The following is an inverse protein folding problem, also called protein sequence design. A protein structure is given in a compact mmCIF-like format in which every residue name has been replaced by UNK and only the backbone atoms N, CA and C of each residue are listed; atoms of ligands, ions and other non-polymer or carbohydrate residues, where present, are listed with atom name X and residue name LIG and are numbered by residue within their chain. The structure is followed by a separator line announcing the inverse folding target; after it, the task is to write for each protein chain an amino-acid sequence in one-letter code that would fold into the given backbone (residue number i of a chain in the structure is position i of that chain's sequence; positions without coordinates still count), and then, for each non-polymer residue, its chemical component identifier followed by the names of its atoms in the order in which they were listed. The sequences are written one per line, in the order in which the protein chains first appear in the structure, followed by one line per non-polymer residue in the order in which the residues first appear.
data_IF_950480696502
#
_entry.id   IF_950480696502
#
_cell.length_a   1.000
_cell.length_b   1.000
_cell.length_c   1.000
_cell.angle_alpha   90.00
_cell.angle_beta   90.00
_cell.angle_gamma   90.00
#
_symmetry.space_group_name_H-M   'P 1'
#
loop_
_entity.id
_entity.type
_entity.pdbx_description
1 polymer ?
#
# COMPACT_ATOMS: atom_id res chain seq x y z
N UNK A 1 -58.95 -14.34 -29.05
CA UNK A 1 -60.10 -13.95 -30.14
C UNK A 1 -59.59 -12.53 -31.00
N UNK A 2 -58.30 -12.83 -31.89
CA UNK A 2 -58.77 -12.49 -33.27
C UNK A 2 -58.96 -11.05 -33.36
N UNK A 3 -57.85 -10.49 -33.69
CA UNK A 3 -57.25 -9.98 -35.29
C UNK A 3 -58.61 -9.55 -35.83
N UNK A 4 -58.89 -7.85 -36.11
CA UNK A 4 -59.36 -7.33 -37.49
C UNK A 4 -59.81 -6.01 -37.40
N UNK A 5 -58.85 -4.97 -38.47
CA UNK A 5 -60.08 -3.91 -39.26
C UNK A 5 -61.13 -2.80 -38.82
N UNK A 6 -60.24 -1.43 -39.74
CA UNK A 6 -61.41 -0.34 -39.55
C UNK A 6 -60.53 0.28 -39.57
N UNK A 7 -59.88 0.76 -41.10
CA UNK A 7 -59.67 2.05 -41.27
C UNK A 7 -61.14 2.35 -42.21
N UNK A 8 -61.10 3.26 -42.42
CA UNK A 8 -61.79 4.48 -43.28
C UNK A 8 -61.37 6.04 -43.39
N UNK A 9 -60.77 6.84 -44.38
CA UNK A 9 -60.34 6.94 -45.62
C UNK A 9 -61.10 8.74 -45.52
N UNK A 10 -59.56 9.29 -45.84
CA UNK A 10 -60.08 10.44 -47.04
C UNK A 10 -60.69 12.28 -46.39
N UNK A 11 -59.97 13.05 -46.18
CA UNK A 11 -60.21 14.53 -46.63
C UNK A 11 -59.18 14.71 -46.53
N UNK A 12 -58.77 15.33 -47.58
CA UNK A 12 -57.22 15.93 -47.85
C UNK A 12 -58.02 17.75 -47.59
N UNK A 13 -57.26 18.01 -46.58
CA UNK A 13 -57.71 19.93 -46.36
C UNK A 13 -56.13 20.00 -46.33
N UNK A 14 -55.44 20.74 -47.30
CA UNK A 14 -54.87 21.67 -47.25
C UNK A 14 -54.16 22.32 -45.92
N UNK A 15 -53.03 22.63 -45.41
CA UNK A 15 -52.64 23.30 -44.13
C UNK A 15 -52.63 24.78 -44.62
N UNK A 16 -53.46 25.84 -44.34
CA UNK A 16 -52.98 27.04 -44.57
C UNK A 16 -51.52 27.33 -43.93
N UNK A 17 -50.95 27.70 -45.33
CA UNK A 17 -49.10 28.26 -45.00
C UNK A 17 -49.80 29.62 -44.41
N UNK A 18 -49.54 29.46 -42.82
CA UNK A 18 -49.21 30.59 -42.56
C UNK A 18 -48.15 31.09 -42.28
N UNK A 19 -46.88 31.94 -42.97
CA UNK A 19 -45.62 32.26 -42.90
C UNK A 19 -45.24 32.96 -41.49
N UNK A 20 -45.86 32.70 -40.52
CA UNK A 20 -46.06 33.62 -38.90
C UNK A 20 -45.81 31.97 -38.17
N UNK A 21 -45.82 30.98 -38.57
CA UNK A 21 -45.96 29.86 -37.56
C UNK A 21 -44.99 29.32 -37.44
N UNK A 22 -43.69 29.21 -38.22
CA UNK A 22 -42.42 29.10 -37.79
C UNK A 22 -41.22 29.31 -36.21
N UNK A 23 -42.43 29.46 -35.59
CA UNK A 23 -41.52 30.03 -34.49
C UNK A 23 -41.56 29.12 -32.54
N UNK A 24 -41.74 27.79 -33.09
CA UNK A 24 -41.49 27.03 -31.61
C UNK A 24 -41.13 25.86 -32.15
N UNK A 25 -40.46 24.86 -32.98
CA UNK A 25 -40.24 23.93 -32.65
C UNK A 25 -38.51 23.93 -33.39
N UNK A 26 -37.81 23.94 -32.26
CA UNK A 26 -36.35 23.38 -32.37
C UNK A 26 -35.63 23.62 -30.51
N UNK A 27 -34.97 22.31 -30.22
CA UNK A 27 -34.40 23.02 -28.99
C UNK A 27 -32.51 23.08 -29.07
N UNK A 28 -33.29 25.07 -29.81
CA UNK A 28 -31.35 25.85 -29.65
C UNK A 28 -31.11 25.23 -28.64
N UNK A 29 -30.09 25.42 -28.02
CA UNK A 29 -28.80 25.39 -27.93
C UNK A 29 -28.50 26.50 -27.51
N UNK A 30 -29.35 27.24 -26.99
CA UNK A 30 -28.92 28.54 -26.70
C UNK A 30 -28.60 29.05 -24.69
N UNK A 31 -27.85 27.99 -24.24
CA UNK A 31 -27.40 28.37 -23.03
C UNK A 31 -26.22 29.42 -23.03
N UNK A 32 -26.82 31.05 -22.01
CA UNK A 32 -25.52 31.83 -22.43
C UNK A 32 -24.48 31.24 -21.58
N UNK A 33 -23.09 31.86 -22.21
CA UNK A 33 -21.96 31.37 -21.98
C UNK A 33 -21.93 31.62 -20.55
N UNK A 34 -21.62 29.71 -19.67
CA UNK A 34 -21.74 29.80 -18.33
C UNK A 34 -20.96 30.97 -17.85
N UNK A 35 -21.20 31.63 -16.81
CA UNK A 35 -20.53 32.52 -16.10
C UNK A 35 -19.16 31.69 -16.00
N UNK A 36 -18.03 32.61 -15.91
CA UNK A 36 -16.71 31.85 -15.17
C UNK A 36 -16.98 31.62 -14.01
N UNK A 37 -16.45 30.72 -13.56
CA UNK A 37 -16.82 30.03 -11.87
C UNK A 37 -15.68 30.79 -11.44
N UNK A 38 -15.48 31.08 -9.83
CA UNK A 38 -14.44 31.63 -9.51
C UNK A 38 -13.22 30.94 -9.82
N UNK A 39 -13.14 29.62 -9.84
CA UNK A 39 -11.88 28.42 -10.40
C UNK A 39 -11.35 29.05 -11.85
N UNK A 40 -12.18 29.60 -12.74
CA UNK A 40 -11.85 29.77 -14.24
C UNK A 40 -11.00 30.94 -13.98
N UNK A 41 -11.85 32.05 -13.51
CA UNK A 41 -10.98 33.43 -13.16
C UNK A 41 -9.57 33.24 -12.58
N UNK A 42 -9.61 32.26 -11.18
CA UNK A 42 -8.31 32.57 -10.75
C UNK A 42 -7.36 31.58 -11.61
N UNK A 43 -7.40 30.61 -12.17
CA UNK A 43 -6.94 29.95 -13.14
C UNK A 43 -6.13 30.62 -14.13
N UNK A 44 -6.85 31.37 -14.93
CA UNK A 44 -6.33 32.46 -15.84
C UNK A 44 -5.74 33.79 -15.28
N UNK A 45 -5.37 34.19 -13.57
CA UNK A 45 -4.78 35.38 -13.04
C UNK A 45 -3.86 34.58 -12.70
N UNK A 46 -3.56 33.24 -12.81
CA UNK A 46 -2.30 32.68 -12.48
C UNK A 46 -1.71 31.99 -13.66
N UNK A 47 -1.81 31.68 -14.46
CA UNK A 47 -1.75 31.66 -15.70
C UNK A 47 -1.40 32.69 -16.67
N UNK A 48 -1.41 33.62 -16.30
CA UNK A 48 -1.18 35.46 -16.80
C UNK A 48 0.18 35.75 -15.74
N UNK A 49 0.27 35.49 -14.46
CA UNK A 49 1.11 35.57 -13.65
C UNK A 49 2.34 34.66 -14.10
N UNK A 50 2.40 33.54 -14.68
CA UNK A 50 3.18 32.23 -14.53
C UNK A 50 3.85 32.60 -16.14
N UNK A 51 2.93 33.22 -16.86
CA UNK A 51 3.43 33.57 -17.92
C UNK A 51 3.94 35.34 -17.83
N UNK A 52 4.25 36.00 -17.24
CA UNK A 52 5.29 37.04 -17.01
C UNK A 52 5.81 36.79 -16.31
N UNK A 53 6.02 35.77 -15.17
CA UNK A 53 7.43 34.88 -14.15
C UNK A 53 8.33 34.35 -15.37
N UNK A 54 8.14 33.48 -16.56
CA UNK A 54 8.67 33.44 -17.77
C UNK A 54 9.31 34.16 -17.84
N UNK A 55 9.22 35.42 -18.28
CA UNK A 55 9.82 36.41 -18.85
C UNK A 55 10.85 36.81 -18.13
N UNK A 56 10.86 36.98 -16.48
CA UNK A 56 11.37 37.78 -15.53
C UNK A 56 12.71 36.45 -15.34
N UNK A 57 12.29 35.20 -15.18
CA UNK A 57 13.02 34.52 -14.42
C UNK A 57 13.65 33.03 -15.44
N UNK A 58 14.71 33.93 -16.27
CA UNK A 58 15.19 33.14 -17.53
C UNK A 58 16.52 32.48 -17.00
N UNK A 59 16.90 32.56 -15.75
CA UNK A 59 18.39 31.81 -14.98
C UNK A 59 19.41 33.07 -14.91
N UNK A 60 19.49 34.07 -15.43
CA UNK A 60 20.29 35.59 -15.21
C UNK A 60 20.26 36.25 -14.17
N UNK A 61 21.48 36.61 -13.35
CA UNK A 61 21.56 37.20 -11.95
C UNK A 61 21.12 38.38 -12.24
N UNK A 62 20.31 38.75 -11.08
CA UNK A 62 19.49 40.13 -10.89
C UNK A 62 20.39 41.16 -10.91
N UNK A 63 20.64 42.17 -11.78
CA UNK A 63 21.22 43.20 -12.05
C UNK A 63 21.43 44.38 -12.05
N UNK A 64 19.80 44.57 -10.85
CA UNK A 64 19.46 45.79 -11.01
C UNK A 64 18.49 45.74 -9.45
N UNK A 65 18.34 46.69 -8.75
CA UNK A 65 17.40 47.26 -7.40
C UNK A 65 16.09 47.27 -8.14
N UNK A 66 15.73 47.55 -9.27
CA UNK A 66 14.37 48.13 -10.11
C UNK A 66 13.83 46.63 -10.76
N UNK A 67 14.79 45.58 -10.69
CA UNK A 67 14.08 44.19 -10.99
C UNK A 67 14.00 43.46 -9.91
N UNK A 68 14.75 43.35 -8.78
CA UNK A 68 14.92 42.67 -7.25
C UNK A 68 13.18 42.87 -7.02
N UNK A 69 13.20 44.55 -7.49
CA UNK A 69 11.22 44.72 -6.60
C UNK A 69 10.54 44.45 -7.33
N UNK A 70 10.72 44.28 -8.75
CA UNK A 70 9.47 43.77 -9.64
C UNK A 70 9.34 42.18 -10.10
N UNK A 71 10.54 41.84 -9.60
CA UNK A 71 10.45 40.07 -9.09
C UNK A 71 9.68 40.20 -7.76
N UNK A 72 10.19 40.69 -7.06
CA UNK A 72 9.57 40.37 -5.16
C UNK A 72 8.17 40.62 -5.38
N UNK A 73 7.34 42.06 -6.19
CA UNK A 73 6.49 41.75 -6.35
C UNK A 73 5.82 41.11 -7.11
N UNK A 74 5.97 40.06 -7.76
CA UNK A 74 5.54 39.04 -9.13
C UNK A 74 5.56 37.84 -8.03
N UNK A 75 6.47 37.44 -7.15
CA UNK A 75 6.70 36.50 -6.04
C UNK A 75 5.68 36.64 -5.36
N UNK A 76 5.17 37.87 -4.60
CA UNK A 76 4.31 37.97 -3.51
C UNK A 76 2.99 37.93 -4.77
N UNK A 77 2.70 38.11 -5.73
CA UNK A 77 1.49 38.31 -6.36
C UNK A 77 0.54 36.56 -6.76
N UNK A 78 2.01 36.01 -7.07
CA UNK A 78 1.66 34.61 -7.10
C UNK A 78 1.45 33.92 -5.94
N UNK A 79 3.05 34.13 -4.45
CA UNK A 79 2.07 33.49 -3.60
C UNK A 79 0.70 33.89 -2.81
N UNK A 80 -0.25 35.17 -3.38
CA UNK A 80 -1.19 35.42 -2.74
C UNK A 80 -2.64 34.11 -3.96
N UNK A 81 -2.02 34.64 -5.15
CA UNK A 81 -3.03 33.30 -6.11
C UNK A 81 -3.70 32.37 -5.48
N UNK A 82 -1.95 31.70 -5.21
CA UNK A 82 -1.72 30.13 -4.41
C UNK A 82 -2.28 29.95 -3.32
N UNK A 83 -2.93 31.50 -2.74
CA UNK A 83 -3.57 31.07 -1.24
C UNK A 83 -4.89 30.87 -1.38
N UNK A 84 -5.31 32.06 -2.15
CA UNK A 84 -6.74 31.58 -2.67
C UNK A 84 -7.36 30.77 -3.97
N UNK A 85 -6.39 30.36 -4.20
CA UNK A 85 -6.67 28.59 -5.00
C UNK A 85 -6.53 27.72 -3.56
N UNK A 86 -5.86 27.84 -2.64
CA UNK A 86 -5.96 26.75 -1.49
C UNK A 86 -7.50 27.03 -0.84
N UNK A 87 -7.63 27.99 -0.61
CA UNK A 87 -8.34 28.47 0.38
C UNK A 87 -10.23 28.27 -1.00
N UNK A 88 -10.69 28.54 -2.03
CA UNK A 88 -11.16 27.71 -2.71
C UNK A 88 -11.10 26.07 -2.94
N UNK A 89 -10.36 25.72 -2.72
CA UNK A 89 -10.12 24.29 -3.09
C UNK A 89 -10.77 23.44 -1.30
N UNK A 90 -10.61 24.50 -0.12
CA UNK A 90 -10.89 23.74 0.93
C UNK A 90 -12.00 24.28 1.14
N UNK A 91 -13.06 25.36 0.59
CA UNK A 91 -14.28 25.38 0.68
C UNK A 91 -15.14 24.71 -0.35
N UNK A 92 -14.72 24.29 -1.57
CA UNK A 92 -15.29 23.10 -2.40
C UNK A 92 -14.95 22.00 -1.77
N UNK A 93 -14.20 21.76 -1.22
CA UNK A 93 -13.76 20.28 -0.65
C UNK A 93 -14.56 20.17 1.12
N UNK A 94 -14.83 20.93 1.46
CA UNK A 94 -15.22 21.38 2.99
C UNK A 94 -16.99 20.31 3.21
N UNK A 95 -17.84 20.18 2.47
CA UNK A 95 -19.30 19.75 2.36
C UNK A 95 -19.53 18.40 1.89
N UNK A 96 -18.13 18.08 1.22
CA UNK A 96 -17.81 16.71 1.24
C UNK A 96 -17.13 15.94 2.37
N UNK A 97 -15.64 16.25 2.91
CA UNK A 97 -15.41 16.04 3.86
C UNK A 97 -15.93 16.16 5.13
N UNK A 98 -17.17 16.65 5.07
CA UNK A 98 -18.38 16.59 6.17
C UNK A 98 -19.28 15.65 5.99
N UNK A 99 -19.52 14.82 4.96
CA UNK A 99 -20.43 13.88 4.27
C UNK A 99 -19.53 12.71 4.62
N UNK A 100 -18.26 12.89 4.39
CA UNK A 100 -17.44 11.52 5.00
C UNK A 100 -16.67 11.18 6.34
N UNK A 101 -16.78 12.85 7.17
CA UNK A 101 -17.21 12.40 8.39
C UNK A 101 -17.65 12.21 8.98
N UNK A 102 -19.41 12.31 8.25
CA UNK A 102 -20.35 11.68 9.21
C UNK A 102 -20.55 10.08 8.90
N UNK A 103 -19.84 9.66 7.47
CA UNK A 103 -19.90 8.18 7.30
C UNK A 103 -18.70 7.75 8.09
N UNK A 104 -17.50 8.12 8.40
CA UNK A 104 -16.72 7.44 9.25
C UNK A 104 -17.14 7.76 10.89
N UNK A 105 -18.10 8.69 11.43
CA UNK A 105 -18.33 8.28 12.75
C UNK A 105 -19.31 7.48 13.30
N UNK A 106 -20.10 7.28 11.60
CA UNK A 106 -21.41 6.26 12.21
C UNK A 106 -20.72 4.67 12.06
N UNK A 107 -19.71 4.80 11.07
CA UNK A 107 -19.54 3.07 11.02
C UNK A 107 -18.01 3.06 12.25
N UNK A 108 -17.63 4.32 12.72
CA UNK A 108 -16.48 3.60 13.64
C UNK A 108 -16.52 3.00 14.85
N UNK A 109 -17.58 3.04 15.58
CA UNK A 109 -18.00 1.75 16.52
C UNK A 109 -18.27 0.55 16.30
N UNK A 110 -18.22 0.12 14.98
CA UNK A 110 -18.52 -1.40 15.02
C UNK A 110 -16.75 -1.77 14.03
N UNK A 111 -16.60 -0.88 13.38
CA UNK A 111 -15.39 -1.30 12.57
C UNK A 111 -14.08 -0.47 12.60
N UNK A 112 -14.36 1.00 13.26
CA UNK A 112 -13.15 1.43 13.58
C UNK A 112 -11.82 0.39 14.05
N UNK A 113 -10.33 1.35 13.52
CA UNK A 113 -9.51 0.79 14.18
C UNK A 113 -8.15 1.74 14.20
N UNK A 114 -8.84 2.23 14.71
CA UNK A 114 -7.63 3.88 15.70
C UNK A 114 -7.07 3.73 16.46
N UNK A 115 -6.16 5.09 16.74
CA UNK A 115 -5.89 5.14 18.30
C UNK A 115 -6.99 5.35 19.13
N UNK A 116 -7.84 6.35 19.04
CA UNK A 116 -8.92 7.02 19.55
C UNK A 116 -10.02 5.77 20.12
N UNK A 117 -9.93 4.29 19.47
CA UNK A 117 -11.07 3.44 19.77
C UNK A 117 -10.74 2.22 18.89
N UNK A 118 -11.24 0.89 19.00
CA UNK A 118 -11.13 -0.42 18.57
C UNK A 118 -13.03 0.04 17.95
N UNK A 119 -13.46 -0.50 16.89
CA UNK A 119 -15.05 -0.75 17.09
C UNK A 119 -15.23 -2.38 17.27
N UNK A 120 -16.49 -2.89 17.59
CA UNK A 120 -16.81 -3.79 18.28
C UNK A 120 -16.26 -5.17 17.23
N UNK A 121 -16.39 -5.04 15.69
CA UNK A 121 -15.59 -6.07 15.14
C UNK A 121 -13.90 -6.54 15.33
N UNK A 122 -13.54 -5.69 15.67
CA UNK A 122 -11.78 -5.88 15.95
C UNK A 122 -12.04 -6.21 17.51
N UNK A 123 -12.57 -5.74 18.10
CA UNK A 123 -12.19 -6.07 19.63
C UNK A 123 -13.20 -8.06 19.33
N UNK A 124 -14.22 -7.90 18.84
CA UNK A 124 -14.76 -9.58 19.01
C UNK A 124 -14.00 -10.43 18.25
N UNK A 125 -12.62 -10.33 16.99
CA UNK A 125 -12.27 -10.97 16.38
C UNK A 125 -10.56 -10.81 17.58
N UNK A 126 -10.36 -9.76 17.80
CA UNK A 126 -8.97 -10.20 18.63
C UNK A 126 -9.46 -10.92 20.20
N UNK A 127 -10.44 -10.89 20.67
CA UNK A 127 -10.80 -11.90 21.74
C UNK A 127 -10.66 -13.05 21.48
N UNK A 128 -11.51 -13.45 19.88
CA UNK A 128 -11.73 -14.60 19.58
C UNK A 128 -10.16 -15.11 19.35
N UNK A 129 -9.24 -14.50 18.45
CA UNK A 129 -7.40 -14.97 17.85
C UNK A 129 -7.06 -14.71 19.18
N UNK A 130 -6.95 -14.25 20.41
CA UNK A 130 -6.87 -14.74 22.09
C UNK A 130 -6.72 -16.05 22.39
N UNK A 131 -8.34 -16.68 21.62
CA UNK A 131 -8.02 -17.67 22.24
C UNK A 131 -8.01 -18.73 21.19
N UNK A 132 -7.75 -18.48 20.19
CA UNK A 132 -7.89 -19.39 19.01
C UNK A 132 -6.36 -19.89 19.21
N UNK A 133 -5.09 -18.82 19.30
CA UNK A 133 -3.95 -18.86 18.76
C UNK A 133 -3.34 -20.05 19.70
N UNK A 134 -3.22 -20.06 21.08
CA UNK A 134 -2.79 -21.34 21.61
C UNK A 134 -3.36 -22.65 21.12
N UNK A 135 -4.72 -22.44 21.17
CA UNK A 135 -5.63 -23.45 21.16
C UNK A 135 -4.59 -23.81 19.24
N UNK A 136 -4.48 -23.47 18.25
CA UNK A 136 -3.96 -23.44 17.07
C UNK A 136 -2.69 -23.91 17.05
N UNK A 137 -2.00 -23.33 18.22
CA UNK A 137 -0.25 -23.75 18.95
C UNK A 137 -0.16 -25.17 18.52
N UNK A 138 -1.46 -25.68 19.63
CA UNK A 138 -0.96 -26.84 20.41
C UNK A 138 -1.80 -27.85 19.28
N UNK A 139 -2.34 -27.59 18.47
CA UNK A 139 -2.56 -28.43 17.22
C UNK A 139 -1.60 -28.34 16.26
N UNK A 140 -0.73 -27.54 16.09
CA UNK A 140 0.04 -27.41 15.16
C UNK A 140 1.47 -28.18 15.68
N UNK A 141 1.72 -27.78 16.98
CA UNK A 141 2.82 -29.03 17.98
C UNK A 141 2.17 -30.37 17.44
N UNK A 142 0.86 -30.78 18.07
CA UNK A 142 0.58 -32.57 17.91
C UNK A 142 0.88 -32.75 16.59
N UNK A 143 0.65 -31.77 15.33
CA UNK A 143 0.73 -32.93 14.07
C UNK A 143 1.99 -32.61 14.16
N UNK A 144 2.79 -31.57 14.34
CA UNK A 144 4.32 -31.68 14.04
C UNK A 144 5.39 -33.17 14.42
N UNK A 145 4.39 -33.13 15.89
CA UNK A 145 4.68 -34.63 16.94
C UNK A 145 4.52 -35.89 15.58
N UNK A 146 3.41 -36.26 15.08
CA UNK A 146 2.94 -36.85 14.69
C UNK A 146 3.39 -36.86 13.21
N UNK A 147 3.37 -36.01 12.70
CA UNK A 147 4.42 -36.28 11.39
C UNK A 147 6.02 -36.35 11.40
N UNK A 148 6.96 -36.14 12.75
CA UNK A 148 8.05 -36.38 13.01
C UNK A 148 8.07 -38.13 13.06
N UNK A 149 6.99 -38.75 14.30
CA UNK A 149 6.95 -39.70 14.12
C UNK A 149 6.80 -40.59 12.86
N UNK A 150 5.62 -40.27 11.80
CA UNK A 150 5.42 -41.23 10.71
C UNK A 150 6.95 -40.91 10.26
N UNK A 151 7.38 -40.14 10.17
CA UNK A 151 8.48 -39.97 9.31
C UNK A 151 10.06 -40.54 10.00
N UNK A 152 10.04 -40.64 11.13
CA UNK A 152 11.19 -41.72 11.68
C UNK A 152 10.37 -43.11 11.23
N UNK A 153 9.54 -43.45 11.48
CA UNK A 153 8.47 -44.56 10.86
C UNK A 153 9.03 -45.49 9.54
N UNK A 154 8.83 -44.69 8.72
CA UNK A 154 9.38 -44.75 7.43
C UNK A 154 10.58 -44.57 6.85
N UNK A 155 11.31 -43.80 7.62
CA UNK A 155 12.75 -44.12 7.61
C UNK A 155 13.18 -45.78 8.08
N UNK A 156 13.20 -45.63 8.97
CA UNK A 156 13.29 -47.18 9.95
C UNK A 156 12.92 -48.05 8.96
N UNK A 157 11.81 -48.01 8.55
CA UNK A 157 11.02 -49.22 7.28
C UNK A 157 11.75 -49.34 6.05
N UNK A 158 12.12 -47.80 5.32
CA UNK A 158 13.09 -47.93 4.15
C UNK A 158 14.25 -48.30 4.42
N UNK A 159 15.27 -48.05 5.62
CA UNK A 159 16.24 -48.75 5.69
C UNK A 159 16.27 -50.30 5.96
N UNK A 160 15.58 -50.54 6.30
CA UNK A 160 15.19 -52.17 6.74
C UNK A 160 14.84 -52.66 5.50
N UNK A 161 14.15 -52.57 4.95
CA UNK A 161 13.63 -52.81 3.26
C UNK A 161 14.74 -52.85 2.08
N UNK A 162 15.71 -51.37 2.09
CA UNK A 162 17.08 -51.34 1.53
C UNK A 162 18.17 -52.55 1.82
N UNK A 163 18.21 -53.11 3.32
CA UNK A 163 19.29 -54.15 3.50
C UNK A 163 19.15 -55.17 3.69
N UNK A 164 17.29 -55.20 3.51
CA UNK A 164 16.93 -56.90 3.08
C UNK A 164 16.94 -57.01 1.55
N UNK A 165 16.72 -56.36 0.80
CA UNK A 165 17.20 -55.85 -0.98
C UNK A 165 18.71 -55.90 -1.33
N UNK A 166 19.52 -55.77 -0.33
CA UNK A 166 20.93 -56.38 -0.51
C UNK A 166 21.44 -57.97 -0.16
N UNK A 167 20.68 -57.88 0.66
CA UNK A 167 20.86 -59.11 1.47
C UNK A 167 20.29 -60.34 0.57
N UNK A 168 19.40 -60.62 0.12
CA UNK A 168 18.27 -61.52 -0.74
C UNK A 168 19.17 -61.40 -2.24
N UNK A 169 20.60 -60.81 -2.61
CA UNK A 169 20.71 -61.29 -3.69
C UNK A 169 21.10 -62.71 -4.19
N UNK A 170 19.98 -62.93 -5.10
CA UNK A 170 20.34 -64.60 -5.42
C UNK A 170 19.93 -65.77 -4.61
N UNK A 171 18.91 -65.26 -4.17
CA UNK A 171 17.71 -66.00 -2.99
C UNK A 171 16.41 -65.43 -3.17
N UNK A 172 15.73 -66.04 -4.38
CA UNK A 172 14.02 -65.86 -4.53
C UNK A 172 13.64 -65.65 -3.74
N UNK A 173 13.21 -66.65 -2.33
CA UNK A 173 12.45 -66.41 -1.67
C UNK A 173 12.92 -64.95 -0.48
N UNK A 174 13.97 -64.88 -0.06
CA UNK A 174 14.17 -63.44 0.66
C UNK A 174 14.35 -62.77 -0.40
N UNK A 175 14.02 -62.22 -1.24
CA UNK A 175 13.86 -61.23 -2.61
C UNK A 175 12.44 -61.34 -2.80
N UNK A 176 11.63 -61.97 -2.18
CA UNK A 176 10.13 -61.74 -2.38
C UNK A 176 9.95 -61.29 -0.30
N UNK A 177 10.53 -61.76 0.16
CA UNK A 177 10.08 -60.97 1.48
C UNK A 177 10.73 -59.44 1.66
N UNK A 178 11.75 -59.06 0.71
CA UNK A 178 12.42 -57.78 0.53
C UNK A 178 11.82 -56.81 -0.07
N UNK A 179 10.81 -57.72 -1.04
CA UNK A 179 9.85 -57.04 -2.24
C UNK A 179 8.43 -56.19 -1.07
N UNK A 180 8.40 -56.98 -0.32
CA UNK A 180 7.48 -56.90 1.00
C UNK A 180 7.35 -55.83 1.68
N UNK A 181 8.65 -56.08 2.41
CA UNK A 181 9.70 -54.93 3.53
C UNK A 181 9.34 -53.50 2.39
N UNK A 182 9.45 -53.79 1.49
CA UNK A 182 9.80 -52.11 0.14
C UNK A 182 8.30 -51.75 -0.10
N UNK A 183 7.46 -52.46 -0.07
CA UNK A 183 6.09 -52.18 -0.17
C UNK A 183 5.58 -51.74 1.02
N UNK A 184 5.69 -51.79 1.85
CA UNK A 184 5.37 -51.88 3.47
C UNK A 184 5.83 -50.17 3.69
N UNK A 185 7.75 -50.28 3.54
CA UNK A 185 8.12 -49.16 3.62
C UNK A 185 7.36 -47.94 2.13
N UNK A 186 6.95 -48.43 1.23
CA UNK A 186 6.23 -47.27 0.51
C UNK A 186 5.05 -46.54 1.03
N UNK A 187 4.21 -47.42 0.91
CA UNK A 187 2.90 -47.22 2.93
C UNK A 187 3.03 -46.32 3.10
N UNK A 188 4.19 -46.61 4.50
CA UNK A 188 4.88 -45.70 5.66
C UNK A 188 5.11 -44.27 4.83
N UNK A 189 6.24 -44.36 3.85
CA UNK A 189 6.46 -43.25 3.53
C UNK A 189 5.20 -42.38 2.72
N UNK A 190 4.08 -42.82 1.90
CA UNK A 190 3.34 -41.87 1.68
C UNK A 190 2.17 -41.27 2.86
N UNK A 191 2.06 -42.53 3.84
CA UNK A 191 1.96 -41.71 5.12
C UNK A 191 2.41 -40.42 5.97
N UNK A 192 3.61 -40.84 5.53
CA UNK A 192 4.42 -39.56 6.17
C UNK A 192 4.24 -38.07 5.70
N UNK A 193 4.37 -38.58 4.40
CA UNK A 193 4.07 -37.35 3.58
C UNK A 193 2.66 -36.81 3.71
N UNK A 194 1.40 -37.74 4.08
CA UNK A 194 0.44 -36.84 4.49
C UNK A 194 0.35 -36.28 5.92
N UNK A 195 1.24 -36.88 6.62
CA UNK A 195 1.14 -36.24 7.88
C UNK A 195 2.18 -35.18 7.91
N UNK A 196 2.82 -35.13 7.17
CA UNK A 196 3.68 -33.79 7.13
C UNK A 196 2.55 -32.22 6.40
N UNK A 197 1.77 -32.34 5.22
CA UNK A 197 1.03 -31.58 4.71
C UNK A 197 0.20 -31.40 5.62
N UNK A 198 -0.33 -32.10 6.49
CA UNK A 198 -1.31 -31.59 7.38
C UNK A 198 -0.67 -30.85 8.58
N UNK A 199 0.69 -31.05 9.02
CA UNK A 199 1.50 -30.09 9.94
C UNK A 199 1.76 -29.05 9.38
N UNK A 200 1.65 -28.87 8.10
CA UNK A 200 2.54 -27.64 7.21
C UNK A 200 1.53 -27.04 6.77
N UNK A 201 0.22 -27.49 6.43
CA UNK A 201 -1.28 -26.95 5.65
C UNK A 201 -2.18 -26.62 6.68
N UNK A 202 -3.13 -25.49 6.46
CA UNK A 202 -4.50 -25.26 7.14
C UNK A 202 -4.56 -24.60 8.52
N UNK A 203 -3.35 -24.15 9.18
CA UNK A 203 -3.47 -24.32 10.58
C UNK A 203 -4.12 -22.97 10.74
N UNK A 204 -4.31 -21.73 9.99
CA UNK A 204 -4.33 -20.32 10.26
C UNK A 204 -3.75 -19.95 10.96
N UNK A 205 -2.53 -20.19 11.49
CA UNK A 205 -1.13 -19.26 11.69
C UNK A 205 -0.22 -19.29 10.83
N UNK A 206 0.33 -17.80 10.44
CA UNK A 206 1.65 -17.26 9.73
C UNK A 206 3.10 -17.47 10.37
N UNK A 207 3.57 -18.21 9.36
CA UNK A 207 4.95 -18.03 9.49
C UNK A 207 5.77 -16.87 9.75
N UNK A 208 6.35 -16.52 11.01
CA UNK A 208 7.51 -15.17 10.74
C UNK A 208 8.53 -15.61 11.10
N UNK A 209 10.03 -14.94 10.19
CA UNK A 209 11.16 -15.15 10.50
C UNK A 209 11.57 -13.75 11.25
N UNK A 210 11.86 -14.36 12.41
CA UNK A 210 12.14 -12.89 13.60
C UNK A 210 14.16 -13.30 13.63
N UNK A 211 15.00 -12.51 13.00
CA UNK A 211 16.14 -12.43 13.15
C UNK A 211 16.45 -12.25 14.83
N UNK A 212 16.83 -13.07 16.00
CA UNK A 212 16.85 -12.87 17.27
C UNK A 212 18.89 -12.16 17.38
N UNK A 213 19.18 -11.28 18.12
CA UNK A 213 20.83 -11.12 17.94
C UNK A 213 21.03 -12.11 19.16
N UNK A 214 21.85 -12.70 19.15
CA UNK A 214 22.52 -13.33 19.97
C UNK A 214 23.70 -13.12 20.02
N UNK A 215 24.78 -12.68 19.19
CA UNK A 215 25.78 -12.16 18.99
C UNK A 215 26.36 -11.29 18.17
N UNK A 216 26.20 -9.60 19.57
CA UNK A 216 26.78 -8.15 18.94
C UNK A 216 27.99 -8.49 17.60
N UNK A 217 29.04 -8.82 17.88
CA UNK A 217 30.46 -8.82 17.79
C UNK A 217 29.79 -9.53 16.20
N UNK A 218 29.72 -10.36 15.82
CA UNK A 218 29.65 -11.34 14.79
C UNK A 218 27.93 -10.55 13.90
N UNK A 219 27.29 -10.23 14.73
CA UNK A 219 26.20 -8.98 13.71
C UNK A 219 26.35 -8.22 13.22
N UNK A 220 27.61 -7.24 14.11
CA UNK A 220 27.98 -6.22 13.45
C UNK A 220 29.09 -6.69 12.18
N UNK A 221 29.86 -7.67 12.27
CA UNK A 221 31.17 -8.06 11.21
C UNK A 221 29.80 -8.00 9.69
N UNK A 222 28.72 -8.63 10.24
CA UNK A 222 27.53 -9.47 8.67
C UNK A 222 27.22 -8.04 8.46
N UNK A 223 26.45 -7.09 9.22
CA UNK A 223 26.12 -5.79 8.77
C UNK A 223 27.03 -4.92 8.04
N UNK A 224 28.30 -5.12 8.68
CA UNK A 224 29.48 -4.22 8.19
C UNK A 224 29.58 -4.87 6.75
N UNK A 225 29.75 -6.04 6.65
CA UNK A 225 30.07 -6.65 5.16
C UNK A 225 28.62 -6.77 3.83
N UNK A 226 27.25 -6.36 4.54
CA UNK A 226 26.29 -6.39 3.93
C UNK A 226 25.58 -5.09 3.74
N UNK A 227 25.78 -4.04 4.50
CA UNK A 227 25.10 -2.76 4.42
C UNK A 227 26.37 -1.62 5.21
N UNK A 228 27.27 -1.79 4.70
CA UNK A 228 28.17 -0.57 5.53
C UNK A 228 27.68 0.33 5.35
N UNK A 229 26.95 1.51 4.12
CA UNK A 229 26.68 2.75 4.24
C UNK A 229 25.72 2.80 5.06
N UNK A 230 24.76 2.21 5.33
CA UNK A 230 23.41 2.25 6.58
C UNK A 230 24.36 2.17 7.88
N UNK A 231 25.53 1.19 8.44
CA UNK A 231 25.85 1.70 9.48
C UNK A 231 26.69 2.94 9.46
N UNK A 232 27.36 3.48 8.47
CA UNK A 232 27.63 4.08 8.60
C UNK A 232 26.93 5.62 8.90
N UNK A 233 25.76 5.46 8.37
CA UNK A 233 25.25 6.52 8.47
C UNK A 233 24.19 6.48 9.71
N UNK A 234 24.25 5.84 10.30
CA UNK A 234 23.87 5.49 11.74
C UNK A 234 25.10 6.77 12.59
N UNK A 235 25.78 6.04 12.29
CA UNK A 235 27.68 6.44 13.21
C UNK A 235 27.24 8.10 12.86
N UNK A 236 27.07 8.60 11.66
CA UNK A 236 27.22 9.86 11.28
C UNK A 236 26.10 10.72 11.60
N UNK A 237 24.72 10.14 12.08
CA UNK A 237 23.47 10.61 12.36
C UNK A 237 24.12 10.94 14.18
N UNK A 238 24.30 10.23 14.79
CA UNK A 238 25.08 10.27 16.60
C UNK A 238 25.78 10.93 16.45
N UNK A 239 26.81 11.28 15.51
CA UNK A 239 28.04 11.81 15.55
C UNK A 239 27.72 13.46 15.66
N UNK A 240 26.84 14.26 14.20
CA UNK A 240 26.34 15.26 14.50
C UNK A 240 25.51 15.88 15.23
N UNK A 241 24.24 15.00 15.99
CA UNK A 241 23.30 14.68 17.30
C UNK A 241 24.64 15.60 18.51
N UNK A 242 25.71 14.75 18.14
CA UNK A 242 26.50 15.07 19.93
C UNK A 242 27.12 16.01 19.31
N UNK A 243 27.51 16.69 18.12
CA UNK A 243 28.15 17.92 17.74
C UNK A 243 27.09 18.95 18.58
N UNK A 244 25.94 18.47 17.35
CA UNK A 244 24.91 20.11 18.07
C UNK A 244 24.49 20.04 19.34
N UNK A 245 24.71 19.12 20.02
CA UNK A 245 25.14 19.18 21.59
C UNK A 245 25.77 19.50 22.25
N UNK A 246 26.93 20.09 21.68
CA UNK A 246 27.95 20.91 21.69
C UNK A 246 29.69 19.68 21.40
N UNK A 247 29.51 19.21 21.43
CA UNK A 247 30.71 18.07 21.34
C UNK A 247 31.41 18.65 20.47
N UNK A 248 32.96 18.94 20.20
CA UNK A 248 33.41 19.59 19.37
C UNK A 248 34.40 18.88 18.96
N UNK A 249 35.24 17.70 20.01
CA UNK A 249 35.64 16.28 19.43
C UNK A 249 34.86 15.39 19.52
N UNK A 250 34.72 13.94 18.55
CA UNK A 250 33.88 12.93 18.29
C UNK A 250 35.01 12.15 17.59
N UNK A 251 35.29 11.13 18.80
CA UNK A 251 36.18 9.44 18.37
C UNK A 251 35.91 9.45 16.89
N UNK A 252 36.97 8.96 15.71
CA UNK A 252 36.64 8.86 14.81
C UNK A 252 36.20 9.83 13.39
N UNK A 253 35.54 10.95 14.13
CA UNK A 253 35.17 12.34 13.19
C UNK A 253 35.79 13.39 13.14
N UNK A 254 36.12 13.97 12.50
CA UNK A 254 36.78 15.54 11.97
C UNK A 254 35.43 16.67 12.32
N UNK A 255 35.44 17.57 13.73
CA UNK A 255 34.52 18.74 13.60
C UNK A 255 34.85 19.49 12.73
N UNK A 256 34.56 20.40 11.73
CA UNK A 256 34.32 21.59 11.24
C UNK A 256 33.99 22.63 11.24
N UNK A 257 33.84 23.93 11.41
CA UNK A 257 33.18 25.14 10.94
C UNK A 257 32.67 25.57 10.22
N UNK A 258 31.65 25.68 9.68
CA UNK A 258 30.90 26.73 8.25
C UNK A 258 29.95 27.43 8.80
N UNK A 259 29.89 28.56 8.28
CA UNK A 259 29.43 30.03 7.99
C UNK A 259 28.12 30.25 7.03
N UNK A 260 26.58 29.75 7.54
CA UNK A 260 25.81 29.56 6.14
C UNK A 260 24.82 30.79 6.40
N UNK A 261 24.59 31.92 5.50
CA UNK A 261 23.75 32.51 5.41
C UNK A 261 22.00 32.05 6.36
N UNK A 262 21.71 32.95 7.40
CA UNK A 262 21.07 33.02 8.23
C UNK A 262 19.32 33.07 7.71
N UNK A 263 18.74 31.59 6.78
CA UNK A 263 17.74 31.06 6.13
C UNK A 263 16.96 31.19 7.15
N UNK A 264 15.42 32.11 7.40
CA UNK A 264 14.78 32.02 8.17
C UNK A 264 13.84 30.63 8.74
N UNK A 265 13.81 30.27 9.95
CA UNK A 265 13.31 29.21 10.45
C UNK A 265 12.14 29.25 10.53
N UNK A 266 11.37 28.70 9.48
CA UNK A 266 9.67 28.86 9.22
C UNK A 266 9.22 28.25 10.66
N UNK A 267 8.95 28.70 11.59
CA UNK A 267 8.55 28.56 12.59
C UNK A 267 6.87 27.68 12.45
#
# INVERSE_FOLDING_TARGET
MTRTQGAPALAATAPNFNPMAVANTGPGHNNPPAEPTPFDLLKQEIEDLYSTAKDFCDGEPIDSEAMATVITELHDRIHECGKRAEALRVDEKKPLDDQIAEIQTKFHPLIGNTKSGKGKVILAKDACQTLLTPWRQKVAAEKAAAAAKAAAEAEAARRTAQEAMQASAGNLAEREAAEELLADANRLEKGARRADKAATTGLGLRTVWVAVLENEEVAMDWLWARAKDEVLAVAQRNADEAVRAGLRKVPGFRVVEEKVAAAGRAA
#
